data_IF_675090581777
#
_entry.id   IF_675090581777
#
_cell.length_a   1.000
_cell.length_b   1.000
_cell.length_c   1.000
_cell.angle_alpha   90.00
_cell.angle_beta   90.00
_cell.angle_gamma   90.00
#
_symmetry.space_group_name_H-M   'P 1'
#
loop_
_entity.id
_entity.type
_entity.pdbx_description
1 polymer ?
#
# COMPACT_ATOMS: atom_id res chain seq x y z
N UNK A 1 8.93 -102.81 52.05
CA UNK A 1 9.13 -101.82 50.93
C UNK A 1 8.56 -100.63 50.64
N UNK A 2 8.91 -99.70 51.31
CA UNK A 2 8.72 -98.18 51.24
C UNK A 2 9.52 -97.16 50.81
N UNK A 3 8.96 -97.02 49.22
CA UNK A 3 9.47 -96.18 48.53
C UNK A 3 9.25 -94.57 49.05
N UNK A 4 10.19 -93.69 49.15
CA UNK A 4 9.65 -92.37 50.03
C UNK A 4 10.12 -91.29 48.73
N UNK A 5 9.06 -90.95 48.78
CA UNK A 5 9.01 -90.01 46.98
C UNK A 5 9.49 -88.54 47.55
N UNK A 6 10.58 -87.89 47.66
CA UNK A 6 11.45 -86.73 47.93
C UNK A 6 10.53 -85.92 46.83
N UNK A 7 9.39 -85.18 47.55
CA UNK A 7 8.48 -83.95 46.91
C UNK A 7 9.93 -82.59 46.18
N UNK A 8 10.21 -82.53 45.49
CA UNK A 8 10.56 -81.65 44.85
C UNK A 8 10.36 -80.16 45.06
N UNK A 9 10.66 -79.09 46.48
CA UNK A 9 10.31 -78.42 46.82
C UNK A 9 10.47 -76.73 45.67
N UNK A 10 9.68 -76.15 44.47
CA UNK A 10 9.53 -75.66 43.66
C UNK A 10 9.42 -73.76 44.95
N UNK A 11 11.03 -73.34 44.88
CA UNK A 11 10.70 -72.02 45.26
C UNK A 11 10.23 -71.10 44.25
N UNK A 12 9.12 -70.32 44.30
CA UNK A 12 8.78 -69.50 43.78
C UNK A 12 9.39 -68.47 43.71
N UNK A 13 10.30 -68.19 43.01
CA UNK A 13 11.12 -66.44 42.72
C UNK A 13 9.99 -65.64 43.06
N UNK A 14 10.06 -64.08 43.26
CA UNK A 14 9.32 -62.89 43.47
C UNK A 14 9.83 -62.33 41.90
N UNK A 15 8.44 -62.20 41.23
CA UNK A 15 8.41 -61.02 40.31
C UNK A 15 9.15 -59.67 40.73
N UNK A 16 10.17 -59.54 40.10
CA UNK A 16 10.54 -58.06 39.78
C UNK A 16 9.78 -56.97 38.90
N UNK A 17 10.01 -55.40 39.38
CA UNK A 17 9.31 -54.85 38.97
C UNK A 17 9.58 -55.33 37.21
N UNK A 18 8.21 -55.01 36.65
CA UNK A 18 8.49 -55.37 34.78
C UNK A 18 8.47 -53.77 33.81
N UNK A 19 10.05 -53.54 33.78
CA UNK A 19 10.31 -52.51 33.34
C UNK A 19 9.08 -52.71 31.86
N UNK A 20 8.69 -51.21 32.10
CA UNK A 20 7.72 -50.41 30.79
C UNK A 20 8.32 -51.41 29.12
N UNK A 21 8.07 -51.44 28.47
CA UNK A 21 8.30 -52.05 27.22
C UNK A 21 8.53 -50.45 26.68
N UNK A 22 10.09 -50.77 25.62
CA UNK A 22 9.96 -49.19 24.83
C UNK A 22 9.01 -49.30 23.76
N UNK A 23 8.19 -47.77 23.94
CA UNK A 23 7.55 -47.78 22.53
C UNK A 23 8.36 -47.40 21.37
N UNK A 24 8.07 -48.64 20.72
CA UNK A 24 8.17 -48.91 19.01
C UNK A 24 8.58 -47.38 18.74
N UNK A 25 10.23 -47.11 17.86
CA UNK A 25 10.73 -45.97 17.47
C UNK A 25 9.98 -45.36 16.75
N UNK A 26 9.01 -45.80 15.99
CA UNK A 26 7.93 -45.00 15.48
C UNK A 26 6.88 -43.89 15.43
N UNK A 27 6.75 -44.37 16.72
CA UNK A 27 5.66 -43.28 17.87
C UNK A 27 6.60 -42.40 18.20
N UNK A 28 7.93 -42.52 18.19
CA UNK A 28 8.64 -41.68 19.04
C UNK A 28 9.24 -40.88 17.88
N UNK A 29 9.84 -40.98 16.89
CA UNK A 29 9.70 -40.11 15.69
C UNK A 29 8.62 -39.54 14.90
N UNK A 30 7.13 -40.02 14.96
CA UNK A 30 6.54 -39.34 14.86
C UNK A 30 5.86 -38.32 15.81
N UNK A 31 6.33 -38.57 17.05
CA UNK A 31 6.11 -37.38 18.40
C UNK A 31 7.04 -36.26 17.84
N UNK A 32 8.15 -36.64 17.61
CA UNK A 32 9.62 -35.59 17.69
C UNK A 32 8.74 -34.37 16.18
N UNK A 33 8.78 -35.17 15.16
CA UNK A 33 7.86 -34.62 13.93
C UNK A 33 7.18 -33.22 14.41
N UNK A 34 5.77 -34.04 15.03
CA UNK A 34 4.79 -33.32 15.55
C UNK A 34 5.47 -31.89 16.11
N UNK A 35 6.25 -32.32 16.91
CA UNK A 35 6.34 -30.78 17.87
C UNK A 35 7.76 -30.00 17.28
N UNK A 36 8.43 -30.23 16.15
CA UNK A 36 9.28 -29.76 15.53
C UNK A 36 8.52 -29.02 14.72
N UNK A 37 7.19 -29.35 14.35
CA UNK A 37 6.03 -28.78 12.86
C UNK A 37 5.70 -27.71 13.84
N UNK A 38 5.07 -28.01 15.15
CA UNK A 38 4.45 -26.87 16.02
C UNK A 38 5.00 -25.93 15.86
N UNK A 39 6.59 -25.77 16.22
CA UNK A 39 7.78 -24.99 16.87
C UNK A 39 8.33 -24.35 15.21
N UNK A 40 7.80 -25.09 13.80
CA UNK A 40 8.75 -24.74 13.02
C UNK A 40 7.53 -23.79 12.28
N UNK A 41 6.73 -24.22 12.47
CA UNK A 41 5.27 -22.92 11.99
C UNK A 41 5.32 -21.64 12.09
N UNK A 42 5.19 -21.18 13.65
CA UNK A 42 5.24 -20.06 13.95
C UNK A 42 6.75 -19.07 13.22
N UNK A 43 7.82 -19.56 13.75
CA UNK A 43 8.66 -19.56 12.92
C UNK A 43 8.91 -19.30 11.50
N UNK A 44 8.54 -19.70 10.82
CA UNK A 44 8.24 -19.51 9.22
C UNK A 44 7.24 -18.46 9.08
N UNK A 45 6.06 -18.32 9.77
CA UNK A 45 5.02 -17.13 9.64
C UNK A 45 5.79 -15.90 10.51
N UNK A 46 6.52 -16.09 11.08
CA UNK A 46 7.18 -14.24 11.75
C UNK A 46 8.65 -14.42 10.37
N UNK A 47 8.81 -14.72 9.85
CA UNK A 47 10.00 -15.04 8.72
C UNK A 47 9.17 -14.45 7.65
N UNK A 48 8.00 -14.87 7.14
CA UNK A 48 6.98 -14.16 6.29
C UNK A 48 6.74 -13.03 6.51
N UNK A 49 6.13 -12.52 7.59
CA UNK A 49 5.63 -11.27 7.58
C UNK A 49 7.17 -10.39 7.72
N UNK A 50 7.85 -10.48 8.76
CA UNK A 50 9.33 -9.51 8.66
C UNK A 50 9.70 -9.68 6.62
N UNK A 51 9.46 -10.43 6.32
CA UNK A 51 9.74 -10.44 4.58
C UNK A 51 8.44 -9.56 3.75
N UNK A 52 7.55 -10.24 3.95
CA UNK A 52 6.03 -9.16 3.68
C UNK A 52 6.81 -7.55 3.86
N UNK A 53 6.60 -7.04 4.92
CA UNK A 53 6.81 -5.72 5.87
C UNK A 53 8.33 -5.23 5.46
N UNK A 54 8.98 -5.94 4.82
CA UNK A 54 10.31 -4.87 4.01
C UNK A 54 9.85 -4.82 2.13
N UNK A 55 9.22 -5.82 1.72
CA UNK A 55 8.49 -5.41 0.22
C UNK A 55 7.63 -4.72 0.57
N UNK A 56 6.99 -4.30 1.07
CA UNK A 56 5.72 -3.19 1.44
C UNK A 56 6.63 -1.65 1.56
N UNK A 57 7.63 -1.62 2.21
CA UNK A 57 8.71 -0.29 2.58
C UNK A 57 9.16 0.03 0.97
N UNK A 58 9.33 -0.89 0.08
CA UNK A 58 9.89 -0.70 -1.55
C UNK A 58 8.95 -0.22 -2.08
N UNK A 59 7.52 -0.85 -2.02
CA UNK A 59 6.65 -0.14 -2.67
C UNK A 59 5.89 1.18 -2.73
N UNK A 60 6.19 1.70 -1.35
CA UNK A 60 6.06 2.71 -0.87
C UNK A 60 6.85 4.16 -1.10
N UNK A 61 8.36 3.47 -0.77
CA UNK A 61 9.42 4.46 -1.55
C UNK A 61 9.10 5.11 -3.24
N UNK A 62 8.57 3.65 -3.65
CA UNK A 62 8.67 3.53 -5.29
C UNK A 62 7.32 4.56 -5.65
N UNK A 63 6.14 4.33 -4.70
CA UNK A 63 4.73 5.38 -4.74
C UNK A 63 5.05 7.07 -4.65
N UNK A 64 5.99 6.86 -3.46
CA UNK A 64 6.29 8.44 -3.04
C UNK A 64 7.25 9.35 -4.15
N UNK A 65 8.19 8.64 -4.40
CA UNK A 65 9.00 9.21 -5.60
C UNK A 65 8.18 9.36 -6.98
N UNK A 66 7.28 8.42 -7.39
CA UNK A 66 6.27 8.44 -8.28
C UNK A 66 5.63 10.36 -8.38
N UNK A 67 4.78 9.72 -7.16
CA UNK A 67 3.86 11.37 -7.09
C UNK A 67 4.96 12.52 -6.85
N UNK A 68 5.91 12.39 -6.62
CA UNK A 68 6.64 13.78 -6.44
C UNK A 68 7.60 14.06 -7.86
N UNK A 69 7.49 13.19 -8.59
CA UNK A 69 8.38 13.38 -10.26
C UNK A 69 7.18 13.85 -10.82
N UNK A 70 5.70 13.43 -10.77
CA UNK A 70 4.56 14.00 -11.27
C UNK A 70 3.75 15.49 -10.89
N UNK A 71 4.18 15.76 -9.43
CA UNK A 71 4.17 16.87 -9.40
C UNK A 71 4.78 17.94 -10.19
N UNK A 72 6.43 17.59 -10.21
CA UNK A 72 7.67 18.61 -10.34
C UNK A 72 7.13 18.86 -12.08
N UNK A 73 6.95 17.76 -12.76
CA UNK A 73 6.22 17.49 -14.35
C UNK A 73 5.29 19.01 -14.47
N UNK A 74 4.88 18.47 -13.61
CA UNK A 74 2.97 19.71 -13.75
C UNK A 74 3.77 20.82 -13.62
N UNK A 75 4.22 21.37 -12.90
CA UNK A 75 4.81 22.50 -12.07
C UNK A 75 5.97 23.21 -13.45
N UNK A 76 6.67 22.25 -14.21
CA UNK A 76 7.24 22.58 -14.74
C UNK A 76 6.75 22.87 -16.42
N UNK A 77 5.66 22.03 -16.31
CA UNK A 77 4.66 21.93 -17.56
C UNK A 77 3.97 23.42 -17.76
N UNK A 78 3.34 23.80 -16.37
CA UNK A 78 2.85 25.16 -16.24
C UNK A 78 4.01 26.62 -16.39
N UNK A 79 4.73 26.30 -16.21
CA UNK A 79 5.94 27.37 -16.01
C UNK A 79 6.19 27.34 -17.84
N UNK A 80 6.39 26.22 -18.36
CA UNK A 80 6.60 26.34 -19.87
C UNK A 80 5.66 27.03 -20.66
N UNK A 81 3.86 26.72 -20.41
CA UNK A 81 2.94 27.77 -20.96
C UNK A 81 2.70 28.68 -20.24
N UNK A 82 3.31 29.17 -19.23
CA UNK A 82 2.74 30.69 -19.01
C UNK A 82 4.60 31.47 -20.00
N UNK A 83 5.63 30.90 -19.81
CA UNK A 83 6.71 31.13 -20.32
C UNK A 83 6.34 31.49 -22.41
N UNK A 84 5.53 30.44 -22.55
CA UNK A 84 5.36 30.66 -24.11
C UNK A 84 4.30 31.64 -23.96
N UNK A 85 3.02 31.84 -23.46
CA UNK A 85 1.92 32.80 -23.62
C UNK A 85 2.80 34.32 -23.01
N UNK A 86 3.58 34.47 -22.98
CA UNK A 86 4.84 35.99 -22.57
C UNK A 86 5.50 35.87 -23.75
N UNK A 87 6.01 34.99 -24.36
CA UNK A 87 6.48 35.13 -25.41
C UNK A 87 5.91 35.11 -27.02
N UNK A 88 4.59 34.81 -26.71
CA UNK A 88 3.49 34.82 -27.76
C UNK A 88 2.96 36.59 -27.51
N UNK A 89 3.31 36.87 -26.28
CA UNK A 89 2.32 38.11 -26.46
C UNK A 89 3.49 39.12 -26.79
N UNK A 90 4.82 39.47 -26.00
CA UNK A 90 5.82 39.89 -26.87
C UNK A 90 6.02 40.06 -28.29
N UNK A 91 6.03 38.76 -29.12
CA UNK A 91 5.89 38.50 -30.38
C UNK A 91 4.96 39.54 -30.90
N UNK A 92 3.18 39.25 -30.91
CA UNK A 92 2.36 40.34 -30.90
C UNK A 92 2.77 41.51 -31.24
N UNK A 93 3.16 42.01 -29.60
CA UNK A 93 3.32 43.27 -29.03
C UNK A 93 4.86 43.84 -30.04
N UNK A 94 5.87 43.47 -30.36
CA UNK A 94 6.50 43.87 -31.81
C UNK A 94 6.25 43.80 -33.16
N UNK A 95 5.65 42.19 -33.40
CA UNK A 95 5.62 42.09 -35.01
C UNK A 95 4.56 42.69 -35.45
N UNK A 96 3.14 43.02 -35.09
CA UNK A 96 1.73 43.39 -35.46
C UNK A 96 1.52 44.85 -34.93
N UNK A 97 1.77 45.09 -33.40
CA UNK A 97 1.69 46.32 -32.74
C UNK A 97 2.78 47.67 -33.25
N UNK A 98 4.10 46.73 -33.59
CA UNK A 98 5.50 48.02 -33.47
C UNK A 98 5.70 48.15 -31.96
N UNK A 99 5.39 47.82 -31.32
CA UNK A 99 5.46 48.36 -29.67
C UNK A 99 6.70 48.29 -29.33
N UNK A 100 7.74 48.77 -28.63
CA UNK A 100 9.12 48.95 -27.99
C UNK A 100 8.66 49.09 -26.81
N UNK A 101 9.98 48.45 -25.66
CA UNK A 101 10.34 48.22 -24.70
C UNK A 101 10.29 49.43 -23.83
N UNK A 102 9.70 50.23 -22.74
CA UNK A 102 9.25 51.23 -22.45
C UNK A 102 10.84 51.25 -21.80
N UNK A 103 11.92 52.59 -21.24
CA UNK A 103 12.70 52.78 -20.70
C UNK A 103 12.36 52.47 -19.12
N UNK A 104 13.53 52.28 -18.74
CA UNK A 104 13.35 51.41 -16.86
C UNK A 104 12.67 53.05 -16.11
N UNK A 105 12.68 54.34 -16.56
CA UNK A 105 12.20 55.11 -16.03
C UNK A 105 10.73 55.76 -16.26
N UNK A 106 10.32 54.60 -17.37
CA UNK A 106 8.46 55.05 -17.73
C UNK A 106 7.54 54.26 -17.25
N UNK A 107 8.26 53.29 -16.26
CA UNK A 107 7.30 52.28 -15.68
C UNK A 107 6.64 52.77 -14.46
N UNK A 108 4.88 52.56 -14.81
CA UNK A 108 4.40 53.68 -13.75
C UNK A 108 3.40 51.82 -13.52
N UNK A 109 3.78 51.27 -11.87
CA UNK A 109 3.20 50.44 -11.07
C UNK A 109 1.70 51.11 -10.67
N UNK A 110 0.55 50.32 -11.79
CA UNK A 110 -0.68 50.84 -11.53
C UNK A 110 -1.49 49.87 -10.77
N UNK A 111 -1.97 49.86 -9.68
CA UNK A 111 -2.21 48.97 -8.42
C UNK A 111 -3.86 48.61 -9.12
N UNK A 112 -3.95 47.48 -9.49
CA UNK A 112 -5.54 46.66 -9.83
C UNK A 112 -6.35 47.69 -8.95
N UNK A 113 -7.52 47.97 -9.47
CA UNK A 113 -8.72 48.85 -8.39
C UNK A 113 -9.24 47.61 -8.87
N UNK A 114 -9.64 47.33 -7.43
CA UNK A 114 -10.73 45.75 -6.76
C UNK A 114 -11.88 46.14 -7.83
N UNK A 115 -12.18 45.93 -8.67
CA UNK A 115 -13.49 45.66 -9.78
C UNK A 115 -14.15 44.75 -9.25
N UNK A 116 -15.54 45.28 -9.19
CA UNK A 116 -16.83 44.19 -8.87
C UNK A 116 -16.17 43.16 -9.74
N UNK A 117 -16.49 41.60 -9.16
CA UNK A 117 -16.55 40.40 -9.23
C UNK A 117 -17.08 40.05 -10.52
N UNK A 118 -16.72 39.84 -11.80
CA UNK A 118 -17.64 38.95 -12.83
C UNK A 118 -18.09 38.05 -12.18
N UNK A 119 -19.85 38.32 -11.97
CA UNK A 119 -20.69 37.24 -11.54
C UNK A 119 -20.98 36.33 -12.45
N UNK A 120 -20.44 34.82 -11.89
CA UNK A 120 -20.39 33.56 -11.85
C UNK A 120 -22.14 33.26 -12.50
N UNK A 121 -23.06 33.68 -12.83
CA UNK A 121 -24.06 33.49 -12.75
C UNK A 121 -24.42 32.86 -14.22
N UNK A 122 -23.64 31.21 -14.55
CA UNK A 122 -23.72 30.35 -15.27
C UNK A 122 -24.02 29.04 -14.88
N UNK A 123 -24.30 28.05 -13.66
CA UNK A 123 -24.32 27.11 -13.35
C UNK A 123 -25.42 27.12 -13.02
N UNK A 124 -26.71 27.34 -12.52
CA UNK A 124 -27.81 27.19 -11.60
C UNK A 124 -28.65 27.55 -12.95
N UNK A 125 -28.55 28.01 -14.12
CA UNK A 125 -29.65 28.20 -15.30
C UNK A 125 -29.89 26.99 -16.18
N UNK A 126 -28.87 25.79 -16.32
CA UNK A 126 -28.62 24.61 -16.51
C UNK A 126 -29.53 24.41 -16.22
N UNK A 127 -28.97 23.65 -14.48
CA UNK A 127 -29.80 22.79 -13.99
C UNK A 127 -31.29 22.90 -13.91
N UNK A 128 -31.75 24.40 -14.13
CA UNK A 128 -33.32 24.37 -13.91
C UNK A 128 -33.99 24.32 -15.63
N UNK A 129 -33.23 24.07 -16.72
CA UNK A 129 -33.35 24.21 -18.27
C UNK A 129 -34.27 22.17 -18.06
N UNK A 130 -32.80 21.59 -17.50
CA UNK A 130 -32.41 19.64 -17.03
C UNK A 130 -33.80 19.64 -16.56
N UNK A 131 -34.26 20.37 -15.47
CA UNK A 131 -35.25 19.75 -14.69
C UNK A 131 -36.59 19.73 -15.04
N UNK A 132 -37.07 20.88 -16.15
CA UNK A 132 -38.22 21.16 -16.90
C UNK A 132 -38.08 20.27 -17.33
N UNK A 133 -37.19 19.43 -18.64
CA UNK A 133 -37.69 18.53 -19.49
C UNK A 133 -37.81 17.02 -18.86
N UNK A 134 -37.55 16.54 -17.61
CA UNK A 134 -37.91 15.63 -17.09
C UNK A 134 -39.29 15.42 -16.47
N UNK A 135 -39.75 16.35 -16.50
CA UNK A 135 -41.13 16.35 -16.14
C UNK A 135 -42.04 16.42 -16.79
N UNK A 136 -41.82 16.31 -18.42
CA UNK A 136 -42.83 16.62 -19.16
C UNK A 136 -43.34 15.38 -19.68
N UNK A 137 -42.79 13.68 -19.23
CA UNK A 137 -43.18 12.63 -19.71
C UNK A 137 -44.07 11.89 -19.12
N UNK A 138 -44.54 12.66 -18.01
CA UNK A 138 -45.76 11.80 -17.08
C UNK A 138 -47.24 12.73 -16.90
N UNK A 139 -47.57 12.68 -18.17
CA UNK A 139 -48.79 13.45 -18.33
C UNK A 139 -49.59 12.78 -19.75
#
# INVERSE_FOLDING_TARGET
MMAAKKRKKYTRKPAGPRKPAPLPARYVLAGIAVVSLIVAFPLLTVWKQVYITNSSRMQDRLADSVAVLAQEASRLRLAAEKLAANERIERIARESLGLEYPASRQLVIVRPAAGPRASSLGGWRFLTVLRKSLNQEQG
#
